data_IF_799785185751
#
_entry.id   IF_799785185751
#
_cell.length_a   1.000
_cell.length_b   1.000
_cell.length_c   1.000
_cell.angle_alpha   90.00
_cell.angle_beta   90.00
_cell.angle_gamma   90.00
#
_symmetry.space_group_name_H-M   'P 1'
#
loop_
_entity.id
_entity.type
_entity.pdbx_description
1 polymer ?
#
# COMPACT_ATOMS: atom_id res chain seq x y z
N UNK A 1 -60.20 45.77 24.74
CA UNK A 1 -59.80 46.11 23.39
C UNK A 1 -59.11 47.48 23.92
N UNK A 2 -58.18 47.66 23.79
CA UNK A 2 -56.98 49.18 23.29
C UNK A 2 -55.96 48.57 22.86
N UNK A 3 -55.78 49.36 21.82
CA UNK A 3 -54.25 49.52 20.75
C UNK A 3 -53.45 49.58 21.08
N UNK A 4 -51.73 49.42 21.17
CA UNK A 4 -50.68 50.30 20.61
C UNK A 4 -49.98 49.38 19.63
N UNK A 5 -49.85 49.80 18.65
CA UNK A 5 -48.81 50.24 17.47
C UNK A 5 -47.47 50.49 17.94
N UNK A 6 -46.65 50.13 17.00
CA UNK A 6 -45.08 50.99 16.60
C UNK A 6 -43.82 49.49 16.62
N UNK A 7 -42.99 49.57 15.92
CA UNK A 7 -42.77 50.30 15.08
C UNK A 7 -41.78 49.10 13.91
N UNK A 8 -41.53 49.21 12.23
CA UNK A 8 -40.67 49.73 11.96
C UNK A 8 -39.36 49.04 12.29
N UNK A 9 -38.64 48.00 11.08
CA UNK A 9 -37.18 47.91 11.02
C UNK A 9 -37.26 47.25 9.61
N UNK A 10 -36.31 47.90 8.62
CA UNK A 10 -36.77 48.06 7.57
C UNK A 10 -35.61 46.51 6.89
N UNK A 11 -36.36 45.98 5.51
CA UNK A 11 -35.43 45.31 4.61
C UNK A 11 -34.62 45.90 3.79
N UNK A 12 -33.64 45.93 3.65
CA UNK A 12 -32.69 46.04 2.62
C UNK A 12 -32.44 45.82 1.25
N UNK A 13 -32.43 45.71 0.52
CA UNK A 13 -32.38 43.98 -0.66
C UNK A 13 -30.98 43.96 -0.99
N UNK A 14 -30.58 42.62 -1.04
CA UNK A 14 -29.10 42.00 -1.56
C UNK A 14 -28.68 41.32 -0.33
N UNK A 15 -29.14 39.83 -1.29
CA UNK A 15 -28.16 38.97 -1.56
C UNK A 15 -28.73 37.39 -1.98
N UNK A 16 -29.35 37.45 -3.15
CA UNK A 16 -30.08 36.02 -3.45
C UNK A 16 -28.35 34.92 -3.72
N UNK A 17 -29.08 33.71 -3.01
CA UNK A 17 -28.14 33.26 -3.12
C UNK A 17 -27.61 32.55 -4.39
N UNK A 18 -26.01 32.61 -4.79
CA UNK A 18 -26.10 32.17 -6.27
C UNK A 18 -25.66 31.00 -6.29
N UNK A 19 -26.78 29.99 -7.12
CA UNK A 19 -26.98 28.74 -7.78
C UNK A 19 -25.36 29.00 -8.25
N UNK A 20 -24.31 28.16 -8.26
CA UNK A 20 -23.67 28.27 -8.72
C UNK A 20 -23.97 26.38 -9.86
N UNK A 21 -24.10 26.73 -11.08
CA UNK A 21 -24.54 25.47 -11.87
C UNK A 21 -23.58 24.24 -12.28
N UNK A 22 -22.75 23.84 -11.45
CA UNK A 22 -21.85 22.72 -11.33
C UNK A 22 -21.95 22.46 -10.10
N UNK A 23 -22.82 21.45 -9.48
CA UNK A 23 -23.43 20.48 -8.41
C UNK A 23 -22.25 19.62 -8.41
N UNK A 24 -20.69 20.31 -8.20
CA UNK A 24 -19.93 19.01 -7.90
C UNK A 24 -19.67 20.08 -6.65
N UNK A 25 -19.85 18.84 -5.14
CA UNK A 25 -19.79 18.95 -4.01
C UNK A 25 -17.63 18.76 -4.15
N UNK A 26 -17.55 19.64 -3.67
CA UNK A 26 -15.62 19.93 -3.54
C UNK A 26 -15.46 19.17 -2.59
N UNK A 27 -14.84 17.79 -2.18
CA UNK A 27 -14.91 16.75 -1.71
C UNK A 27 -13.82 17.78 -0.76
N UNK A 28 -13.82 17.66 0.40
CA UNK A 28 -13.38 17.94 1.33
C UNK A 28 -12.18 17.08 1.32
N UNK A 29 -11.04 16.87 1.09
CA UNK A 29 -9.41 16.21 1.04
C UNK A 29 -9.32 16.15 3.04
N UNK A 30 -9.85 15.88 3.66
CA UNK A 30 -9.76 16.02 5.13
C UNK A 30 -10.55 14.76 5.86
N UNK A 31 -10.40 13.88 6.59
CA UNK A 31 -10.61 12.97 7.49
C UNK A 31 -11.54 11.75 6.56
N UNK A 32 -10.66 10.20 7.09
CA UNK A 32 -11.54 9.19 6.94
C UNK A 32 -12.40 8.66 6.06
N UNK A 33 -11.18 7.98 4.25
CA UNK A 33 -11.65 7.25 3.70
C UNK A 33 -10.77 5.80 4.17
N UNK A 34 -11.60 5.59 5.30
CA UNK A 34 -11.42 3.60 5.83
C UNK A 34 -11.61 2.89 4.80
N UNK A 35 -10.81 2.70 3.86
CA UNK A 35 -10.82 2.30 2.38
C UNK A 35 -9.94 1.37 3.17
N UNK A 36 -10.19 -0.16 3.14
CA UNK A 36 -8.67 -0.99 3.15
C UNK A 36 -8.20 -1.74 2.12
N UNK A 37 -7.75 -0.25 1.69
CA UNK A 37 -6.79 -0.44 0.79
C UNK A 37 -5.72 0.50 1.10
N UNK A 38 -5.76 1.51 2.35
CA UNK A 38 -4.76 2.14 2.64
C UNK A 38 -3.47 1.47 3.06
N UNK A 39 -2.01 1.36 1.80
CA UNK A 39 -0.74 1.01 2.31
C UNK A 39 -0.36 2.37 2.69
N UNK A 40 0.60 1.88 3.93
CA UNK A 40 1.39 2.76 4.63
C UNK A 40 2.33 2.15 3.80
N UNK A 41 3.34 3.41 3.38
CA UNK A 41 4.69 2.90 3.36
C UNK A 41 5.78 3.34 3.95
N UNK A 42 5.17 3.31 5.50
CA UNK A 42 6.17 3.44 6.58
C UNK A 42 6.28 1.74 7.37
N UNK A 43 5.27 1.18 6.72
CA UNK A 43 4.95 -0.37 6.91
C UNK A 43 6.32 -1.12 5.95
N UNK A 44 6.55 -0.74 4.54
CA UNK A 44 6.83 -0.94 3.90
C UNK A 44 8.55 -0.39 4.02
N UNK A 45 8.91 0.52 4.49
CA UNK A 45 10.22 0.72 4.95
C UNK A 45 10.58 -0.14 5.96
N UNK A 46 9.80 -0.32 6.61
CA UNK A 46 10.15 -1.20 7.90
C UNK A 46 10.59 -2.66 7.70
N UNK A 47 9.36 -3.59 6.52
CA UNK A 47 9.72 -4.25 6.23
C UNK A 47 11.23 -4.76 5.17
N UNK A 48 11.09 -3.49 4.50
CA UNK A 48 12.29 -3.86 3.93
C UNK A 48 14.14 -3.07 4.46
N UNK A 49 14.25 -3.00 5.24
CA UNK A 49 14.98 -2.81 6.42
C UNK A 49 14.78 -4.25 7.05
N UNK A 50 14.26 -4.95 7.59
CA UNK A 50 14.08 -6.36 7.91
C UNK A 50 14.91 -6.92 6.69
N UNK A 51 14.19 -7.01 5.62
CA UNK A 51 14.84 -8.17 4.30
C UNK A 51 16.46 -7.38 4.14
N UNK A 52 16.75 -6.38 4.04
CA UNK A 52 17.70 -5.86 3.54
C UNK A 52 18.20 -4.82 4.74
N UNK A 53 19.05 -5.60 6.01
CA UNK A 53 19.77 -4.71 7.29
C UNK A 53 20.40 -4.14 6.24
N UNK A 54 21.13 -4.10 5.75
CA UNK A 54 22.70 -3.35 4.80
C UNK A 54 22.25 -2.96 3.84
N UNK A 55 23.04 -1.59 3.58
CA UNK A 55 21.99 -1.10 1.98
C UNK A 55 20.73 -1.19 1.59
N UNK A 56 19.93 -0.85 1.97
CA UNK A 56 18.31 -1.02 1.89
C UNK A 56 18.22 -0.44 0.90
N UNK A 57 18.52 0.83 0.20
CA UNK A 57 17.99 1.70 -0.76
C UNK A 57 18.57 0.68 -2.12
N UNK A 58 20.26 0.59 -1.95
CA UNK A 58 20.99 -0.44 -2.85
C UNK A 58 19.97 -1.72 -3.67
N UNK A 59 19.77 -2.15 -2.54
CA UNK A 59 19.10 -3.92 -2.79
C UNK A 59 17.64 -3.83 -3.29
N UNK A 60 16.96 -3.30 -2.41
CA UNK A 60 15.70 -2.53 -3.24
C UNK A 60 15.61 -1.99 -4.60
N UNK A 61 16.63 -1.10 -4.74
CA UNK A 61 16.49 -0.19 -6.26
C UNK A 61 16.78 -1.42 -7.12
N UNK A 62 17.96 -1.96 -6.68
CA UNK A 62 18.20 -3.63 -8.04
C UNK A 62 17.15 -4.38 -7.99
N UNK A 63 16.76 -4.69 -6.80
CA UNK A 63 15.34 -5.81 -6.96
C UNK A 63 14.72 -5.22 -7.64
N UNK A 64 13.71 -4.24 -8.12
CA UNK A 64 12.65 -3.53 -8.00
C UNK A 64 12.65 -2.76 -9.87
N UNK A 65 14.35 -2.66 -10.28
CA UNK A 65 15.08 -2.17 -11.41
C UNK A 65 14.97 -0.66 -10.94
N UNK A 66 14.55 0.23 -9.92
CA UNK A 66 14.45 1.17 -9.93
C UNK A 66 15.34 2.46 -9.67
N UNK A 67 15.30 3.61 -9.51
CA UNK A 67 16.34 4.55 -9.60
C UNK A 67 16.62 4.65 -7.98
N UNK A 68 17.89 4.41 -7.50
CA UNK A 68 18.43 4.48 -6.02
C UNK A 68 17.74 5.71 -5.01
N UNK A 69 17.93 6.78 -6.20
CA UNK A 69 17.72 8.13 -5.11
C UNK A 69 16.07 7.82 -5.32
N UNK A 70 15.15 7.36 -5.95
CA UNK A 70 13.83 7.33 -5.73
C UNK A 70 13.03 6.24 -4.51
N UNK A 71 14.03 5.34 -4.39
CA UNK A 71 14.16 4.33 -3.42
C UNK A 71 14.19 4.53 -1.75
N UNK A 72 15.76 5.83 -1.51
CA UNK A 72 15.97 7.34 -1.19
C UNK A 72 14.84 7.61 -0.51
N UNK A 73 14.19 7.86 -1.36
CA UNK A 73 13.19 8.92 -1.20
C UNK A 73 11.97 8.21 0.02
N UNK A 74 11.41 6.86 -0.58
CA UNK A 74 10.45 6.04 -0.19
C UNK A 74 11.06 5.42 1.46
N UNK A 75 12.46 5.41 1.29
CA UNK A 75 12.75 5.04 2.70
C UNK A 75 13.18 6.36 3.60
N UNK A 76 12.78 7.39 3.22
CA UNK A 76 13.16 8.79 4.40
C UNK A 76 11.65 9.41 4.28
N UNK A 77 10.88 8.89 3.93
CA UNK A 77 9.27 9.46 3.80
C UNK A 77 8.71 10.37 2.90
N UNK A 78 10.12 10.58 2.26
CA UNK A 78 9.68 12.41 1.01
C UNK A 78 8.89 12.29 0.50
N UNK A 79 8.83 10.44 -0.25
CA UNK A 79 7.87 10.32 -1.16
C UNK A 79 7.38 9.12 -0.84
N UNK A 80 5.98 8.71 -1.49
CA UNK A 80 5.25 7.22 -1.47
C UNK A 80 5.59 6.77 -2.88
N UNK A 81 5.85 5.23 -2.35
CA UNK A 81 5.83 4.27 -3.96
C UNK A 81 4.28 4.77 -4.88
N UNK A 82 4.66 5.21 -6.01
CA UNK A 82 3.79 4.96 -7.36
C UNK A 82 2.89 3.99 -6.79
N UNK A 83 1.38 3.45 -7.58
CA UNK A 83 0.66 2.80 -7.84
C UNK A 83 1.41 2.05 -9.04
N UNK A 84 2.39 2.55 -9.79
CA UNK A 84 3.29 1.93 -11.17
C UNK A 84 3.97 0.98 -10.35
N UNK A 85 4.08 1.33 -9.02
CA UNK A 85 5.39 0.43 -8.49
C UNK A 85 5.14 -0.69 -7.87
N UNK A 86 3.67 -0.55 -7.39
CA UNK A 86 2.97 -1.71 -7.02
C UNK A 86 3.26 -3.10 -7.31
N UNK A 87 3.12 -3.65 -8.90
CA UNK A 87 3.54 -4.27 -10.01
C UNK A 87 4.55 -4.90 -9.58
N UNK A 88 5.86 -4.13 -9.60
CA UNK A 88 7.34 -4.46 -9.36
C UNK A 88 7.27 -4.93 -7.89
N UNK A 89 6.77 -4.08 -6.86
CA UNK A 89 7.07 -4.80 -5.89
C UNK A 89 6.28 -6.27 -5.60
N UNK A 90 5.20 -6.12 -6.01
CA UNK A 90 4.62 -7.55 -6.45
C UNK A 90 4.83 -8.61 -6.58
N UNK A 91 5.71 -8.11 -7.63
CA UNK A 91 7.01 -9.50 -8.62
C UNK A 91 7.45 -10.13 -7.84
N UNK A 92 8.85 -8.78 -7.04
CA UNK A 92 9.84 -9.01 -6.86
C UNK A 92 9.83 -9.67 -5.09
N UNK A 93 8.86 -9.11 -4.26
CA UNK A 93 8.85 -9.75 -2.85
C UNK A 93 7.41 -10.56 -2.48
N UNK A 94 6.37 -10.64 -3.29
CA UNK A 94 5.57 -11.41 -3.00
C UNK A 94 3.81 -10.62 -2.62
N UNK A 95 3.03 -11.47 -2.92
CA UNK A 95 1.50 -10.83 -1.77
C UNK A 95 1.95 -10.48 -0.18
N UNK A 96 2.81 -11.53 0.49
CA UNK A 96 2.97 -11.20 2.07
C UNK A 96 3.78 -9.86 2.08
N UNK A 97 4.55 -9.42 1.47
CA UNK A 97 5.06 -8.39 1.50
C UNK A 97 4.68 -6.82 1.55
N UNK A 98 3.35 -6.83 0.14
CA UNK A 98 2.18 -6.18 -0.01
C UNK A 98 1.45 -5.98 1.57
N UNK A 99 0.93 -6.96 1.96
CA UNK A 99 -0.14 -7.58 3.23
C UNK A 99 0.83 -6.88 4.28
N UNK A 100 2.18 -6.68 4.61
CA UNK A 100 3.12 -6.13 5.50
C UNK A 100 2.76 -4.62 5.51
N UNK A 101 2.49 -4.33 4.09
CA UNK A 101 2.10 -2.33 4.14
C UNK A 101 0.91 -2.13 4.49
N UNK A 102 0.22 -3.33 4.74
CA UNK A 102 -1.35 -2.85 5.19
C UNK A 102 -1.44 -2.73 6.67
N UNK A 103 -2.08 -1.76 7.12
CA UNK A 103 -2.38 -1.71 8.55
C UNK A 103 -2.90 -2.46 9.26
N UNK A 104 -4.59 -2.63 7.66
CA UNK A 104 -5.47 -3.87 8.34
C UNK A 104 -5.59 -4.45 6.86
N UNK A 105 -4.83 -5.40 6.71
CA UNK A 105 -5.00 -6.07 5.29
C UNK A 105 -6.33 -7.10 5.44
N UNK A 106 -6.79 -7.08 4.25
CA UNK A 106 -8.26 -8.13 4.08
C UNK A 106 -7.77 -9.61 4.38
N UNK A 107 -8.67 -10.20 4.52
CA UNK A 107 -8.35 -11.77 5.39
C UNK A 107 -7.98 -12.70 4.21
N UNK A 108 -8.39 -12.09 2.95
CA UNK A 108 -8.29 -13.04 2.17
C UNK A 108 -6.43 -12.95 1.56
N UNK A 109 -6.00 -11.43 1.49
CA UNK A 109 -4.66 -11.32 1.23
C UNK A 109 -3.48 -11.79 2.04
N UNK A 110 -4.41 -12.35 3.06
CA UNK A 110 -3.18 -12.71 4.45
C UNK A 110 -3.45 -14.64 4.15
N UNK A 111 -4.44 -14.69 4.03
CA UNK A 111 -5.07 -15.88 3.98
C UNK A 111 -3.72 -16.81 2.57
N UNK A 112 -3.81 -16.09 1.42
CA UNK A 112 -2.83 -16.13 0.16
C UNK A 112 -1.31 -15.95 -0.12
N UNK A 113 -1.24 -14.81 1.30
CA UNK A 113 0.28 -14.83 1.70
C UNK A 113 0.85 -15.82 2.33
N UNK A 114 -0.08 -16.73 3.17
CA UNK A 114 0.05 -17.83 3.82
C UNK A 114 0.15 -19.16 2.70
N UNK A 115 -0.83 -18.78 1.83
CA UNK A 115 -0.35 -19.79 0.75
C UNK A 115 1.09 -19.88 -0.11
N UNK A 116 0.99 -18.70 -0.87
CA UNK A 116 2.28 -18.57 -1.26
C UNK A 116 3.53 -19.06 -0.51
N UNK A 117 3.72 -18.78 1.25
CA UNK A 117 4.74 -19.27 1.57
C UNK A 117 4.88 -20.81 1.99
N UNK A 118 3.99 -20.96 1.58
CA UNK A 118 3.77 -22.70 1.97
C UNK A 118 4.19 -23.92 0.55
N UNK A 119 3.86 -22.78 -0.64
CA UNK A 119 4.30 -23.64 -1.64
C UNK A 119 5.59 -22.85 -2.12
N UNK A 120 5.80 -22.27 -1.38
CA UNK A 120 7.46 -21.51 -1.46
C UNK A 120 8.34 -22.58 -0.77
N UNK A 121 7.66 -23.10 0.26
CA UNK A 121 8.80 -23.96 1.14
C UNK A 121 8.48 -25.44 0.12
N UNK A 122 7.16 -26.02 -0.12
CA UNK A 122 7.45 -27.45 -0.38
C UNK A 122 8.05 -27.53 -1.69
N UNK A 123 8.03 -26.06 -2.82
CA UNK A 123 8.84 -26.26 -4.25
C UNK A 123 10.34 -26.40 -3.69
N UNK A 124 10.87 -25.84 -2.41
CA UNK A 124 12.49 -26.13 -1.85
C UNK A 124 12.22 -27.91 -1.32
N UNK A 125 11.70 -27.87 -0.73
CA UNK A 125 11.79 -29.59 -0.03
C UNK A 125 11.77 -30.24 -1.61
N UNK A 126 11.38 -30.29 -2.68
CA UNK A 126 10.81 -31.05 -3.90
C UNK A 126 12.55 -31.23 -4.45
N UNK A 127 13.11 -29.58 -4.56
CA UNK A 127 14.24 -29.43 -5.56
C UNK A 127 15.16 -30.23 -4.32
N UNK A 128 15.07 -30.01 -3.59
CA UNK A 128 16.38 -30.96 -2.49
C UNK A 128 16.48 -32.41 -2.50
N UNK A 129 14.89 -33.23 -2.43
CA UNK A 129 14.77 -34.49 -2.30
C UNK A 129 15.07 -35.01 -3.88
N UNK A 130 14.74 -33.85 -4.76
CA UNK A 130 15.46 -34.40 -6.57
C UNK A 130 17.26 -34.26 -6.25
N UNK A 131 17.34 -33.28 -5.67
CA UNK A 131 19.37 -33.58 -5.54
C UNK A 131 19.95 -34.65 -4.82
N UNK A 132 19.10 -35.11 -3.88
CA UNK A 132 18.99 -36.16 -2.64
C UNK A 132 19.17 -37.36 -4.00
N UNK A 133 18.27 -37.95 -4.50
CA UNK A 133 17.98 -38.95 -5.53
C UNK A 133 18.74 -38.68 -6.52
N UNK A 134 18.94 -38.09 -7.30
CA UNK A 134 20.69 -38.08 -8.30
C UNK A 134 21.91 -38.41 -7.58
N UNK A 135 22.10 -37.35 -6.96
CA UNK A 135 23.10 -38.38 -5.98
C UNK A 135 23.39 -39.63 -5.40
N UNK A 136 22.34 -39.97 -5.03
CA UNK A 136 22.18 -41.55 -4.82
C UNK A 136 22.35 -42.34 -6.01
N UNK A 137 21.41 -42.05 -6.83
CA UNK A 137 22.01 -42.79 -8.23
C UNK A 137 23.46 -42.26 -8.89
N UNK A 138 24.17 -41.31 -8.93
CA UNK A 138 25.27 -40.96 -8.95
C UNK A 138 26.21 -41.98 -8.20
N UNK A 139 26.40 -42.27 -7.10
CA UNK A 139 26.65 -43.34 -6.17
C UNK A 139 26.62 -44.57 -6.31
N UNK A 140 25.66 -44.65 -6.81
CA UNK A 140 25.31 -46.52 -7.17
C UNK A 140 25.54 -46.61 -8.36
N UNK A 141 26.20 -46.09 -9.90
CA UNK A 141 25.99 -46.27 -10.76
C UNK A 141 27.65 -45.68 -10.72
N UNK A 142 28.15 -45.59 -9.84
CA UNK A 142 30.17 -45.18 -10.13
C UNK A 142 30.57 -46.99 -9.44
#
# INVERSE_FOLDING_TARGET
MSAVSLSSRGYLPGASPMITSSGKDMRKSGLEDTQGWVIDPQLWVDEWRRIHPVKTAQCVAEQLNAPVRTVEKWLSGESRPSFDWFGPILCAYGLGFVAAGMPNPAPWLDDHARDERRAAILAKRQALDEQLAADWNRRANA
#
